data_IF_631745658239
#
_entry.id   IF_631745658239
#
_cell.length_a   1.000
_cell.length_b   1.000
_cell.length_c   1.000
_cell.angle_alpha   90.00
_cell.angle_beta   90.00
_cell.angle_gamma   90.00
#
_symmetry.space_group_name_H-M   'P 1'
#
loop_
_entity.id
_entity.type
_entity.pdbx_description
1 polymer ?
#
# COMPACT_ATOMS: atom_id res chain seq x y z
N UNK A 1 -12.42 -57.07 -58.47
CA UNK A 1 -12.74 -55.69 -57.82
C UNK A 1 -13.60 -56.10 -56.31
N UNK A 2 -13.52 -55.88 -55.50
CA UNK A 2 -13.70 -55.64 -54.33
C UNK A 2 -14.91 -55.00 -53.85
N UNK A 3 -15.87 -55.41 -53.39
CA UNK A 3 -17.12 -55.02 -52.63
C UNK A 3 -17.17 -55.96 -50.70
N UNK A 4 -17.38 -54.65 -50.31
CA UNK A 4 -17.12 -54.52 -48.57
C UNK A 4 -18.47 -54.92 -47.91
N UNK A 5 -17.58 -56.06 -47.27
CA UNK A 5 -18.47 -56.23 -45.95
C UNK A 5 -18.76 -55.02 -44.68
N UNK A 6 -19.47 -54.58 -44.11
CA UNK A 6 -19.57 -53.53 -43.52
C UNK A 6 -19.33 -53.95 -41.94
N UNK A 7 -18.44 -53.42 -41.43
CA UNK A 7 -18.19 -53.37 -39.84
C UNK A 7 -18.84 -52.65 -39.29
N UNK A 8 -19.98 -52.64 -38.39
CA UNK A 8 -20.59 -51.42 -37.46
C UNK A 8 -19.63 -51.28 -35.75
N UNK A 9 -18.72 -50.67 -35.86
CA UNK A 9 -18.14 -50.16 -34.09
C UNK A 9 -19.14 -49.05 -33.83
N UNK A 10 -19.88 -49.34 -32.84
CA UNK A 10 -20.36 -48.67 -32.07
C UNK A 10 -19.42 -47.85 -31.21
N UNK A 11 -19.49 -46.63 -31.06
CA UNK A 11 -18.72 -45.61 -30.42
C UNK A 11 -19.46 -45.43 -29.46
N UNK A 12 -18.55 -46.13 -28.14
CA UNK A 12 -19.05 -45.62 -26.93
C UNK A 12 -17.85 -44.49 -26.40
N UNK A 13 -19.05 -43.58 -26.59
CA UNK A 13 -18.11 -41.66 -25.90
C UNK A 13 -18.63 -41.46 -24.50
N UNK A 14 -17.52 -41.47 -23.77
CA UNK A 14 -16.92 -41.38 -22.86
C UNK A 14 -16.64 -40.22 -22.51
N UNK A 15 -17.54 -39.17 -21.61
CA UNK A 15 -17.69 -38.17 -21.24
C UNK A 15 -16.81 -38.07 -19.89
N UNK A 16 -15.52 -37.59 -20.49
CA UNK A 16 -14.74 -36.68 -19.23
C UNK A 16 -14.99 -35.51 -18.48
N UNK A 17 -15.64 -35.36 -17.57
CA UNK A 17 -16.31 -34.22 -17.04
C UNK A 17 -15.17 -33.55 -16.37
N UNK A 18 -13.94 -32.75 -16.79
CA UNK A 18 -13.04 -32.45 -15.97
C UNK A 18 -13.53 -30.98 -14.84
N UNK A 19 -13.30 -31.40 -13.98
CA UNK A 19 -13.82 -30.35 -12.72
C UNK A 19 -12.53 -30.07 -11.99
N UNK A 20 -12.42 -28.53 -12.56
CA UNK A 20 -11.51 -27.47 -12.61
C UNK A 20 -11.72 -27.39 -11.21
N UNK A 21 -11.08 -28.02 -9.88
CA UNK A 21 -11.31 -27.20 -8.99
C UNK A 21 -10.41 -25.79 -8.91
N UNK A 22 -11.37 -24.92 -8.75
CA UNK A 22 -10.41 -23.18 -8.56
C UNK A 22 -10.08 -23.16 -6.88
N UNK A 23 -8.84 -23.89 -6.76
CA UNK A 23 -8.39 -23.51 -5.30
C UNK A 23 -7.62 -21.49 -5.69
N UNK A 24 -8.74 -20.76 -5.69
CA UNK A 24 -8.61 -19.62 -5.35
C UNK A 24 -7.89 -19.72 -3.99
N UNK A 25 -6.83 -19.68 -3.77
CA UNK A 25 -6.21 -19.19 -2.52
C UNK A 25 -6.55 -17.62 -2.49
N UNK A 26 -7.07 -16.87 -1.46
CA UNK A 26 -6.77 -15.47 -1.30
C UNK A 26 -5.47 -14.87 -0.79
N UNK A 27 -4.96 -14.83 -1.40
CA UNK A 27 -3.84 -13.66 -1.98
C UNK A 27 -4.24 -12.97 -0.59
N UNK A 28 -3.61 -12.75 0.64
CA UNK A 28 -3.88 -11.43 1.41
C UNK A 28 -3.53 -10.60 0.09
N UNK A 29 -4.41 -9.49 0.17
CA UNK A 29 -4.04 -8.23 -0.78
C UNK A 29 -2.93 -7.67 -0.19
N UNK A 30 -1.88 -7.33 -0.84
CA UNK A 30 -0.74 -6.64 -0.40
C UNK A 30 -0.18 -4.87 -0.65
N UNK A 31 0.02 -4.04 0.01
CA UNK A 31 0.51 -2.98 -0.37
C UNK A 31 1.55 -3.06 -1.56
N UNK A 32 2.14 -2.94 -2.50
CA UNK A 32 3.22 -2.66 -3.50
C UNK A 32 4.17 -1.71 -2.66
N UNK A 33 5.46 -2.10 -2.99
CA UNK A 33 6.77 -0.99 -2.62
C UNK A 33 6.26 0.12 -3.99
N UNK A 34 6.39 1.07 -3.52
CA UNK A 34 6.58 2.71 -4.18
C UNK A 34 7.17 3.04 -4.81
N UNK A 35 7.61 2.27 -6.10
CA UNK A 35 9.10 2.61 -6.72
C UNK A 35 9.07 4.13 -7.56
N UNK A 36 10.03 4.43 -7.30
CA UNK A 36 10.41 6.18 -7.77
C UNK A 36 9.94 7.29 -6.88
N UNK A 37 9.01 6.72 -5.87
CA UNK A 37 8.47 7.75 -4.91
C UNK A 37 8.94 9.37 -4.59
N UNK A 38 10.19 9.17 -5.06
CA UNK A 38 11.12 10.64 -4.09
C UNK A 38 11.29 11.52 -5.48
N UNK A 39 10.77 11.26 -6.81
CA UNK A 39 10.37 11.90 -7.77
C UNK A 39 8.91 12.34 -7.97
N UNK A 40 8.30 11.98 -6.63
CA UNK A 40 6.81 12.65 -6.55
C UNK A 40 6.77 14.06 -5.84
N UNK A 41 5.39 14.49 -5.81
CA UNK A 41 5.17 16.06 -5.10
C UNK A 41 5.28 15.77 -3.53
N UNK A 42 6.26 16.22 -3.41
CA UNK A 42 6.54 16.40 -1.85
C UNK A 42 5.40 17.55 -1.06
N UNK A 43 4.33 16.95 -0.05
CA UNK A 43 3.38 17.50 -0.05
C UNK A 43 3.66 18.62 1.58
N UNK A 44 4.83 17.41 2.60
CA UNK A 44 5.09 18.54 3.56
C UNK A 44 6.07 17.39 4.15
N UNK A 45 6.73 18.45 5.11
CA UNK A 45 7.69 17.90 6.14
C UNK A 45 7.13 17.80 7.58
N UNK A 46 7.63 17.34 8.24
CA UNK A 46 7.35 17.08 10.23
C UNK A 46 8.55 16.77 10.86
N UNK A 47 9.37 17.47 11.77
CA UNK A 47 10.33 16.73 12.59
C UNK A 47 9.37 16.46 14.26
N UNK A 48 9.81 15.34 14.41
CA UNK A 48 9.42 14.92 15.70
C UNK A 48 10.59 14.97 16.88
N UNK A 49 10.55 15.73 17.73
CA UNK A 49 11.56 15.42 18.62
C UNK A 49 11.55 15.05 19.51
N UNK A 50 12.10 14.29 20.46
CA UNK A 50 12.36 14.00 21.83
C UNK A 50 11.28 14.87 22.90
N UNK A 51 10.01 13.97 23.54
CA UNK A 51 9.03 14.88 24.76
C UNK A 51 7.83 15.25 23.63
N UNK A 52 7.80 14.19 22.12
CA UNK A 52 6.72 14.07 21.67
C UNK A 52 6.13 12.67 21.28
N UNK A 53 4.70 12.52 22.33
CA UNK A 53 3.81 11.68 22.20
C UNK A 53 4.55 10.33 21.04
N UNK A 54 4.29 10.82 19.97
CA UNK A 54 4.98 9.95 18.59
C UNK A 54 6.15 9.68 18.69
N UNK A 55 7.42 9.99 19.90
CA UNK A 55 8.61 10.23 19.34
C UNK A 55 9.34 8.62 19.06
N UNK A 56 8.42 7.56 19.75
CA UNK A 56 9.64 6.06 19.87
C UNK A 56 9.11 5.66 18.64
N UNK A 57 7.74 5.67 18.27
CA UNK A 57 7.38 5.43 16.89
C UNK A 57 8.00 5.96 15.66
N UNK A 58 7.93 7.24 15.60
CA UNK A 58 8.45 8.07 14.84
C UNK A 58 9.54 9.29 14.25
N UNK A 59 10.46 9.60 15.93
CA UNK A 59 10.84 10.26 16.08
C UNK A 59 11.96 10.52 15.07
N UNK A 60 12.37 11.52 14.68
CA UNK A 60 13.19 11.77 13.60
C UNK A 60 12.69 13.30 12.32
N UNK A 61 12.97 13.01 11.85
CA UNK A 61 12.24 13.95 10.44
C UNK A 61 11.22 13.05 9.38
N UNK A 62 10.94 13.71 8.90
CA UNK A 62 10.20 12.44 7.54
C UNK A 62 9.15 13.50 6.76
N UNK A 63 8.80 13.02 5.46
CA UNK A 63 8.53 13.86 4.23
C UNK A 63 7.46 12.89 3.75
N UNK A 64 6.69 13.28 3.88
CA UNK A 64 5.14 12.90 2.72
C UNK A 64 5.38 13.48 1.03
N UNK A 65 5.28 12.22 0.33
CA UNK A 65 4.79 12.19 -0.77
C UNK A 65 4.31 11.60 -1.34
N UNK A 66 3.43 12.42 -2.27
CA UNK A 66 1.91 11.62 -3.10
C UNK A 66 2.35 12.11 -4.70
N UNK A 67 1.96 10.40 -5.23
CA UNK A 67 1.42 10.57 -7.06
C UNK A 67 0.79 11.33 -7.15
N UNK A 68 0.29 11.39 -8.12
CA UNK A 68 -0.57 12.55 -8.71
C UNK A 68 -2.39 12.23 -8.79
N UNK A 69 -2.48 10.76 -8.66
CA UNK A 69 -3.67 10.48 -7.99
C UNK A 69 -4.12 10.97 -6.22
N UNK A 70 -3.16 10.59 -5.67
CA UNK A 70 -3.32 11.19 -4.19
C UNK A 70 -3.20 13.20 -3.99
N UNK A 71 -2.63 13.26 -5.41
CA UNK A 71 -2.59 15.18 -5.22
C UNK A 71 -3.47 15.75 -5.80
N UNK A 72 -4.67 14.72 -6.61
CA UNK A 72 -5.84 15.05 -6.48
C UNK A 72 -6.93 15.02 -5.32
N UNK A 73 -6.55 14.13 -4.45
CA UNK A 73 -7.46 13.91 -3.08
C UNK A 73 -7.18 15.08 -2.47
N UNK A 74 -5.43 14.91 -1.96
CA UNK A 74 -5.54 16.67 -1.29
C UNK A 74 -6.27 17.96 -1.53
N UNK A 75 -6.24 18.01 -3.12
CA UNK A 75 -6.97 19.14 -3.88
C UNK A 75 -8.54 19.10 -3.22
N UNK A 76 -8.91 17.89 -3.21
CA UNK A 76 -10.53 18.37 -3.60
C UNK A 76 -11.20 17.43 -2.29
N UNK A 77 -10.41 16.44 -1.51
CA UNK A 77 -10.84 16.06 -0.26
C UNK A 77 -10.89 14.72 -0.76
N UNK A 78 -11.40 14.29 -1.32
CA UNK A 78 -11.51 12.76 -1.87
C UNK A 78 -10.33 11.99 -2.75
N UNK A 79 -9.62 11.08 -2.42
CA UNK A 79 -8.62 10.59 -3.08
C UNK A 79 -9.15 9.29 -3.48
N UNK A 80 -9.02 9.04 -5.35
CA UNK A 80 -9.54 8.19 -6.20
C UNK A 80 -8.89 6.72 -6.18
N UNK A 81 -9.35 5.77 -5.85
CA UNK A 81 -8.52 4.63 -6.21
C UNK A 81 -6.72 4.41 -6.79
N UNK A 82 -5.95 3.95 -6.42
CA UNK A 82 -4.64 3.89 -6.77
C UNK A 82 -4.05 5.30 -6.40
N UNK A 83 -4.67 6.42 -5.40
CA UNK A 83 -3.80 6.83 -4.63
C UNK A 83 -2.67 6.51 -3.83
N UNK A 84 -1.46 6.82 -4.15
CA UNK A 84 -0.61 6.20 -3.22
C UNK A 84 0.16 8.06 -2.45
N UNK A 85 0.43 7.42 -1.24
CA UNK A 85 0.91 8.43 0.10
C UNK A 85 2.35 7.95 0.75
N UNK A 86 3.27 8.49 0.69
CA UNK A 86 4.39 7.63 1.33
C UNK A 86 4.68 9.01 1.84
N UNK A 87 5.16 8.15 3.53
CA UNK A 87 5.66 8.60 4.70
C UNK A 87 7.06 8.20 4.68
N UNK A 88 8.02 9.25 4.23
CA UNK A 88 9.61 8.41 4.28
C UNK A 88 9.96 9.15 5.61
N UNK A 89 10.78 8.37 6.70
CA UNK A 89 11.17 9.04 7.90
C UNK A 89 12.32 8.85 7.96
N UNK A 90 13.69 9.45 8.34
CA UNK A 90 14.51 9.54 8.58
C UNK A 90 14.99 9.85 9.87
N UNK A 91 16.40 9.81 10.43
CA UNK A 91 16.90 10.53 11.76
C UNK A 91 17.40 11.41 11.24
N UNK A 92 17.23 12.30 12.37
CA UNK A 92 17.25 13.55 12.56
C UNK A 92 18.54 13.86 13.17
N UNK A 93 19.52 14.37 12.51
CA UNK A 93 20.77 14.60 13.53
C UNK A 93 21.20 16.14 13.47
N UNK A 94 21.52 16.23 15.06
CA UNK A 94 21.44 17.76 15.39
C UNK A 94 23.17 18.13 15.15
N UNK A 95 23.44 19.19 14.42
CA UNK A 95 24.79 19.84 14.09
C UNK A 95 25.21 21.04 13.55
N UNK A 96 26.06 21.75 14.53
CA UNK A 96 26.20 23.30 13.52
C UNK A 96 24.81 23.82 14.04
N UNK A 97 24.28 23.77 14.83
CA UNK A 97 22.87 25.18 14.97
C UNK A 97 21.68 24.40 13.86
N UNK A 98 21.79 23.38 13.01
CA UNK A 98 20.52 22.84 12.52
C UNK A 98 20.67 21.31 12.34
N UNK A 99 19.50 20.80 12.33
CA UNK A 99 18.71 19.43 11.46
C UNK A 99 19.68 19.14 10.44
N UNK A 100 19.96 17.98 10.11
CA UNK A 100 20.04 17.32 9.11
C UNK A 100 19.73 15.94 8.99
N UNK A 101 19.17 15.27 7.74
CA UNK A 101 18.63 13.63 7.80
C UNK A 101 19.57 12.86 7.67
N UNK A 102 19.63 11.94 8.53
CA UNK A 102 21.06 10.72 9.04
C UNK A 102 20.02 9.25 8.30
N UNK A 103 19.96 8.49 8.44
CA UNK A 103 19.73 7.08 8.18
C UNK A 103 18.36 6.93 7.58
N UNK A 104 18.38 6.35 6.68
CA UNK A 104 16.80 6.15 6.40
C UNK A 104 15.99 4.92 7.95
N UNK A 105 14.90 5.56 8.56
CA UNK A 105 14.30 4.62 9.35
C UNK A 105 13.04 3.30 8.73
N UNK A 106 12.32 3.95 8.19
CA UNK A 106 11.12 3.32 7.49
C UNK A 106 10.47 4.35 5.88
N UNK A 107 10.28 3.10 5.54
CA UNK A 107 9.04 3.89 4.03
C UNK A 107 7.56 3.45 4.68
N UNK A 108 6.61 4.47 5.19
CA UNK A 108 5.53 3.94 5.47
C UNK A 108 4.35 4.05 4.32
N UNK A 109 3.65 3.43 3.94
CA UNK A 109 2.51 3.55 2.54
C UNK A 109 1.46 3.45 2.81
N UNK A 110 0.08 4.56 2.27
CA UNK A 110 -1.02 4.37 2.22
C UNK A 110 -1.34 3.72 0.65
N UNK A 111 -2.41 3.18 0.18
CA UNK A 111 -2.30 2.97 -1.12
C UNK A 111 -4.08 2.46 -1.09
N UNK A 112 -4.76 3.27 -1.45
CA UNK A 112 -6.05 2.86 -2.39
C UNK A 112 -6.90 2.43 -3.13
N UNK A 113 -7.08 1.62 -2.61
CA UNK A 113 -7.90 0.41 -3.17
C UNK A 113 -9.31 0.23 -2.60
N UNK A 114 -10.99 0.90 -2.91
CA UNK A 114 -11.77 1.07 -1.94
C UNK A 114 -12.30 -0.37 -2.15
N UNK A 115 -11.99 -1.46 -2.74
CA UNK A 115 -12.32 -3.25 -2.79
C UNK A 115 -11.82 -3.97 -2.35
N UNK A 116 -10.19 -3.99 -2.39
CA UNK A 116 -9.31 -4.89 -1.78
C UNK A 116 -9.30 -4.14 -0.06
N UNK A 117 -8.91 -3.03 0.27
CA UNK A 117 -8.99 -2.63 1.71
C UNK A 117 -10.07 -2.37 2.21
N UNK A 118 -11.61 -3.23 2.56
CA UNK A 118 -12.99 -2.61 2.78
C UNK A 118 -12.39 -2.47 4.39
N UNK A 119 -11.94 -3.04 4.75
CA UNK A 119 -11.55 -3.21 6.60
C UNK A 119 -11.36 -1.76 6.82
N UNK A 120 -10.39 -1.45 5.81
CA UNK A 120 -9.58 -0.19 6.63
C UNK A 120 -10.03 1.26 5.52
N UNK A 121 -11.26 1.46 5.69
CA UNK A 121 -11.32 2.66 4.83
C UNK A 121 -11.04 2.69 3.12
N UNK A 122 -11.15 1.36 2.92
CA UNK A 122 -10.23 1.65 1.58
C UNK A 122 -9.03 1.63 1.33
N UNK A 123 -8.30 2.13 2.03
CA UNK A 123 -6.35 2.43 2.39
C UNK A 123 -6.14 0.70 2.81
N UNK A 124 -4.72 0.46 1.98
CA UNK A 124 -4.05 -0.11 2.31
C UNK A 124 -2.92 -0.01 3.43
N UNK A 125 -2.22 -0.44 4.16
CA UNK A 125 -0.99 0.52 4.99
C UNK A 125 -0.04 -0.77 5.19
N UNK A 126 1.03 -0.33 4.73
CA UNK A 126 2.34 -1.11 5.07
C UNK A 126 3.28 -0.63 5.24
N UNK A 127 4.76 -0.69 6.12
CA UNK A 127 5.40 -0.58 6.03
C UNK A 127 7.22 -0.92 5.53
N UNK A 128 8.06 -0.71 5.07
CA UNK A 128 9.12 -0.90 4.88
C UNK A 128 10.60 -0.23 5.82
N UNK A 129 11.45 -1.02 6.23
CA UNK A 129 12.41 -1.49 6.75
C UNK A 129 13.75 -0.52 6.28
N UNK A 130 14.03 0.45 6.68
CA UNK A 130 14.84 1.42 6.07
C UNK A 130 15.10 1.28 4.62
N UNK A 131 16.01 1.07 4.14
CA UNK A 131 16.21 1.39 2.49
C UNK A 131 15.84 -0.15 1.25
N UNK A 132 15.14 -0.84 2.31
CA UNK A 132 15.00 -2.25 1.59
C UNK A 132 13.08 -2.54 1.21
N UNK A 133 12.84 -3.60 0.82
CA UNK A 133 11.62 -3.52 0.13
C UNK A 133 10.93 -5.05 1.57
N UNK A 134 11.71 -5.07 2.69
CA UNK A 134 11.34 -5.50 4.04
C UNK A 134 10.38 -5.08 4.94
N UNK A 135 8.88 -6.02 4.76
CA UNK A 135 7.71 -5.82 5.17
C UNK A 135 7.42 -5.70 6.73
N UNK A 136 7.46 -5.05 7.46
CA UNK A 136 7.00 -4.65 9.09
C UNK A 136 5.63 -4.62 9.26
N UNK A 137 4.67 -4.58 8.79
CA UNK A 137 2.57 -4.67 9.33
C UNK A 137 2.93 -6.11 9.40
N UNK A 138 2.12 -5.89 10.47
CA UNK A 138 1.82 -7.82 10.95
C UNK A 138 0.21 -7.59 10.77
N UNK A 139 -0.45 -6.62 11.28
CA UNK A 139 -1.60 -6.14 11.31
C UNK A 139 -2.53 -4.95 10.57
N UNK A 140 -2.65 -4.22 9.56
CA UNK A 140 -2.93 -2.78 9.12
C UNK A 140 -4.15 -2.11 10.01
N UNK A 141 -4.82 -3.12 10.48
CA UNK A 141 -5.82 -2.92 11.25
C UNK A 141 -5.63 -1.93 12.58
N UNK A 142 -4.74 -2.93 13.21
CA UNK A 142 -4.25 -2.19 14.37
C UNK A 142 -3.33 -1.35 14.55
N UNK A 143 -2.26 -1.82 13.55
CA UNK A 143 -0.71 -1.43 14.09
C UNK A 143 -0.62 0.28 13.17
N UNK A 144 -2.26 0.70 12.15
CA UNK A 144 -2.18 1.57 11.08
C UNK A 144 -3.52 2.13 11.37
N UNK A 145 -4.66 1.58 10.86
CA UNK A 145 -5.42 1.73 10.69
C UNK A 145 -6.34 2.79 12.15
N UNK A 146 -6.24 1.94 12.88
CA UNK A 146 -6.85 1.92 14.15
C UNK A 146 -6.71 3.90 14.72
N UNK A 147 -5.07 4.34 14.50
CA UNK A 147 -5.12 5.74 14.85
C UNK A 147 -5.34 6.43 13.41
N UNK A 148 -4.93 5.98 12.20
CA UNK A 148 -6.28 6.72 11.17
C UNK A 148 -7.57 7.24 10.48
N UNK A 149 -8.13 5.83 12.04
CA UNK A 149 -9.56 6.34 11.89
C UNK A 149 -10.12 7.66 12.52
N UNK A 150 -9.68 8.18 13.28
CA UNK A 150 -9.83 9.57 13.72
C UNK A 150 -9.94 10.77 12.73
N UNK A 151 -9.09 10.40 11.61
CA UNK A 151 -9.17 11.26 10.53
C UNK A 151 -10.22 10.85 9.14
N UNK A 152 -11.32 10.72 9.54
CA UNK A 152 -12.55 9.84 8.68
C UNK A 152 -12.54 11.41 7.82
N UNK A 153 -12.81 12.52 8.44
CA UNK A 153 -13.40 13.28 7.68
C UNK A 153 -12.83 14.03 6.22
N UNK A 154 -11.27 13.66 6.35
CA UNK A 154 -10.20 13.93 5.59
C UNK A 154 -10.11 12.26 5.14
N UNK A 155 -10.89 11.62 4.86
CA UNK A 155 -10.71 10.03 3.99
C UNK A 155 -9.20 9.64 4.82
N UNK A 156 -9.10 9.49 5.96
CA UNK A 156 -8.07 9.27 7.20
C UNK A 156 -6.83 9.24 7.03
N UNK A 157 -6.52 10.83 6.04
CA UNK A 157 -5.28 11.27 5.87
C UNK A 157 -5.10 12.35 6.73
N UNK A 158 -4.11 12.26 7.75
CA UNK A 158 -3.39 13.36 8.70
C UNK A 158 -3.04 14.71 7.45
N UNK A 159 -2.00 14.49 6.77
CA UNK A 159 -1.42 15.67 5.72
C UNK A 159 -2.31 16.42 5.32
N UNK A 160 -1.71 17.44 4.42
CA UNK A 160 -2.49 18.61 3.73
C UNK A 160 -1.75 19.15 3.21
N UNK A 161 -1.99 19.54 2.15
CA UNK A 161 -1.06 20.16 0.95
C UNK A 161 -1.29 21.47 1.43
N UNK A 162 0.49 22.23 1.69
CA UNK A 162 0.09 23.81 1.47
C UNK A 162 -0.23 24.24 0.34
N UNK A 163 -0.86 25.18 0.08
CA UNK A 163 -1.41 26.11 -0.67
C UNK A 163 -0.23 27.10 -0.78
#
# INVERSE_FOLDING_TARGET
>A
MIKKAILLVGLVSLAVSISILNLAGESKSTVPYPEGYRNWVHVKSMLILQGHPLYDAFGGIHHIYANSKALTGYKTGKFPDGSVIVFDLLEAKFENNTYVEGERKVVGVMYKDSRKFKETGGWGFEAFKGNTKERVVKNAEQDCFSCHASQESTDFVFSQYRK
#
